data_IF_346002684649
#
_entry.id   IF_346002684649
#
_cell.length_a   1.000
_cell.length_b   1.000
_cell.length_c   1.000
_cell.angle_alpha   90.00
_cell.angle_beta   90.00
_cell.angle_gamma   90.00
#
_symmetry.space_group_name_H-M   'P 1'
#
loop_
_entity.id
_entity.type
_entity.pdbx_description
1 polymer ?
#
# COMPACT_ATOMS: atom_id res chain seq x y z
N UNK A 1 -36.58 0.04 65.05
CA UNK A 1 -37.00 1.14 63.41
C UNK A 1 -36.02 1.92 63.24
N UNK A 2 -34.66 1.13 62.51
CA UNK A 2 -33.05 2.12 61.86
C UNK A 2 -33.66 2.48 60.86
N UNK A 3 -34.00 4.36 60.66
CA UNK A 3 -34.04 4.78 59.50
C UNK A 3 -32.48 4.63 59.15
N UNK A 4 -32.07 4.01 58.33
CA UNK A 4 -30.94 4.08 57.48
C UNK A 4 -30.89 5.78 56.44
N UNK A 5 -29.83 6.23 56.80
CA UNK A 5 -29.60 8.15 56.53
C UNK A 5 -29.61 7.63 54.81
N UNK A 6 -30.37 8.34 54.06
CA UNK A 6 -29.92 7.84 52.88
C UNK A 6 -29.04 9.00 51.94
N UNK A 7 -28.62 10.12 52.69
CA UNK A 7 -28.37 11.47 52.39
C UNK A 7 -26.93 11.15 51.73
N UNK A 8 -26.43 9.96 51.63
CA UNK A 8 -24.98 10.16 50.98
C UNK A 8 -25.67 9.38 49.65
N UNK A 9 -26.09 8.29 49.30
CA UNK A 9 -27.07 8.31 48.02
C UNK A 9 -27.24 8.75 47.03
N UNK A 10 -28.31 10.02 47.54
CA UNK A 10 -28.19 11.13 46.76
C UNK A 10 -27.41 11.89 46.47
N UNK A 11 -26.37 12.08 47.17
CA UNK A 11 -24.99 12.66 46.52
C UNK A 11 -24.49 11.80 45.79
N UNK A 12 -23.97 10.98 46.00
CA UNK A 12 -23.35 9.60 45.22
C UNK A 12 -23.98 9.78 43.58
N UNK A 13 -25.71 9.69 43.41
CA UNK A 13 -26.05 9.87 42.49
C UNK A 13 -26.00 10.71 41.71
N UNK A 14 -25.91 12.40 42.48
CA UNK A 14 -26.35 13.48 41.47
C UNK A 14 -24.24 13.96 40.92
N UNK A 15 -23.39 13.27 41.98
CA UNK A 15 -21.84 13.27 41.32
C UNK A 15 -22.18 11.91 40.12
N UNK A 16 -22.64 10.76 39.87
CA UNK A 16 -22.47 9.79 38.99
C UNK A 16 -23.58 10.92 37.72
N UNK A 17 -24.12 11.33 38.54
CA UNK A 17 -25.21 12.63 36.72
C UNK A 17 -24.25 13.27 36.25
N UNK A 18 -23.80 13.85 36.76
CA UNK A 18 -22.48 14.79 36.43
C UNK A 18 -21.77 14.54 35.38
N UNK A 19 -20.87 12.92 36.11
CA UNK A 19 -19.91 12.66 35.21
C UNK A 19 -20.41 11.97 33.91
N UNK A 20 -21.48 11.42 34.30
CA UNK A 20 -21.92 11.06 32.79
C UNK A 20 -21.99 12.18 31.75
N UNK A 21 -22.48 13.23 32.49
CA UNK A 21 -22.84 14.43 31.60
C UNK A 21 -21.53 14.98 31.17
N UNK A 22 -20.16 15.14 31.53
CA UNK A 22 -19.28 15.16 31.25
C UNK A 22 -18.68 14.33 30.21
N UNK A 23 -18.68 12.72 30.74
CA UNK A 23 -17.96 12.34 29.69
C UNK A 23 -18.99 12.03 28.28
N UNK A 24 -20.44 12.24 28.52
CA UNK A 24 -21.04 12.36 27.03
C UNK A 24 -21.09 13.74 26.54
N UNK A 25 -20.35 14.86 26.78
CA UNK A 25 -20.37 16.04 26.04
C UNK A 25 -18.65 15.82 25.97
N UNK A 26 -17.80 15.05 26.48
CA UNK A 26 -16.73 14.44 26.25
C UNK A 26 -16.80 14.09 24.78
N UNK A 27 -17.25 12.78 24.95
CA UNK A 27 -17.72 11.80 23.77
C UNK A 27 -17.99 12.63 22.40
N UNK A 28 -18.77 13.68 22.12
CA UNK A 28 -19.34 14.77 21.20
C UNK A 28 -17.98 15.13 20.58
N UNK A 29 -17.33 15.90 21.80
CA UNK A 29 -16.18 16.56 21.09
C UNK A 29 -14.98 15.58 21.03
N UNK A 30 -14.94 14.34 21.11
CA UNK A 30 -13.84 13.82 20.13
C UNK A 30 -14.71 13.06 19.06
N UNK A 31 -15.90 12.67 19.04
CA UNK A 31 -16.55 12.74 17.98
C UNK A 31 -16.43 13.59 16.91
N UNK A 32 -16.81 14.60 16.78
CA UNK A 32 -16.34 16.22 15.89
C UNK A 32 -14.62 15.98 15.87
N UNK A 33 -13.88 16.20 16.42
CA UNK A 33 -12.52 16.02 16.02
C UNK A 33 -12.10 15.23 15.36
N UNK A 34 -12.34 13.96 15.93
CA UNK A 34 -12.07 12.34 15.28
C UNK A 34 -12.59 12.78 13.38
N UNK A 35 -13.96 13.45 13.75
CA UNK A 35 -14.39 13.58 12.23
C UNK A 35 -13.75 14.78 11.34
N UNK A 36 -13.11 16.07 12.09
CA UNK A 36 -12.60 16.81 11.25
C UNK A 36 -11.23 16.60 11.31
N UNK A 37 -10.24 15.94 12.04
CA UNK A 37 -9.01 14.97 11.35
C UNK A 37 -9.08 14.47 10.63
N UNK A 38 -9.81 12.98 10.39
CA UNK A 38 -10.10 12.54 9.32
C UNK A 38 -11.06 13.17 8.01
N UNK A 39 -11.64 14.02 8.06
CA UNK A 39 -11.62 14.79 7.23
C UNK A 39 -10.00 15.75 6.10
N UNK A 40 -9.59 15.91 7.20
CA UNK A 40 -8.35 17.08 6.67
C UNK A 40 -6.95 16.32 6.31
N UNK A 41 -7.53 14.78 6.59
CA UNK A 41 -6.09 14.32 6.22
C UNK A 41 -6.39 12.73 5.35
N UNK A 42 -7.73 12.59 4.88
CA UNK A 42 -7.90 12.05 4.41
C UNK A 42 -8.56 11.64 2.70
N UNK A 43 -7.80 10.36 2.08
CA UNK A 43 -8.08 10.28 0.32
C UNK A 43 -10.26 10.68 0.27
N UNK A 44 -10.44 10.40 -0.82
CA UNK A 44 -11.53 10.71 -1.16
C UNK A 44 -12.71 10.18 -1.00
N UNK A 45 -12.23 8.73 -0.89
CA UNK A 45 -12.99 7.76 -0.63
C UNK A 45 -13.26 7.60 1.41
N UNK A 46 -11.79 7.97 2.38
CA UNK A 46 -12.40 7.95 3.09
C UNK A 46 -13.15 9.10 3.67
N UNK A 47 -13.38 10.68 3.53
CA UNK A 47 -14.00 11.37 3.26
C UNK A 47 -15.56 11.74 3.12
N UNK A 48 -15.75 10.30 1.82
CA UNK A 48 -17.32 9.99 1.84
C UNK A 48 -17.83 9.17 2.94
N UNK A 49 -16.90 8.51 3.52
CA UNK A 49 -16.74 7.85 4.61
C UNK A 49 -17.72 8.32 5.85
N UNK A 50 -16.43 9.59 5.96
CA UNK A 50 -16.64 10.39 7.72
C UNK A 50 -18.26 11.19 6.97
N UNK A 51 -18.25 11.81 6.04
CA UNK A 51 -19.40 12.62 5.51
C UNK A 51 -20.99 11.83 5.93
N UNK A 52 -20.56 10.05 5.58
CA UNK A 52 -21.90 9.43 6.06
C UNK A 52 -22.12 8.87 7.16
N UNK A 53 -20.73 8.82 7.81
CA UNK A 53 -20.79 8.83 9.37
C UNK A 53 -21.08 10.00 10.34
N UNK A 54 -21.05 11.15 10.09
CA UNK A 54 -21.65 12.61 10.83
C UNK A 54 -22.77 12.35 10.41
N UNK A 55 -23.62 12.62 8.98
CA UNK A 55 -24.55 12.10 8.67
C UNK A 55 -25.72 11.33 9.45
N UNK A 56 -25.22 9.83 9.45
CA UNK A 56 -26.13 9.12 10.41
C UNK A 56 -26.08 9.47 11.50
N UNK A 57 -24.95 9.63 12.35
CA UNK A 57 -24.94 10.09 13.63
C UNK A 57 -25.52 11.62 14.24
N UNK A 58 -26.23 12.78 13.07
CA UNK A 58 -27.00 13.73 13.26
C UNK A 58 -27.94 13.09 13.09
N UNK A 59 -28.63 12.32 11.75
CA UNK A 59 -30.16 11.62 12.23
C UNK A 59 -30.53 11.02 13.05
N UNK A 60 -29.51 10.11 14.15
CA UNK A 60 -29.99 9.85 14.99
C UNK A 60 -30.19 10.64 16.26
N UNK A 61 -29.46 11.75 16.16
CA UNK A 61 -29.96 12.53 17.46
C UNK A 61 -30.98 13.70 16.79
N UNK A 62 -31.09 13.78 16.04
CA UNK A 62 -32.26 14.60 15.10
C UNK A 62 -33.77 13.46 15.65
N UNK A 63 -33.59 12.57 15.26
CA UNK A 63 -34.92 11.02 15.59
C UNK A 63 -35.11 11.10 17.31
N UNK A 64 -34.24 11.11 17.90
CA UNK A 64 -34.00 10.66 19.24
C UNK A 64 -35.06 12.23 19.83
N UNK A 65 -34.79 13.17 19.54
CA UNK A 65 -35.18 14.55 19.74
C UNK A 65 -36.16 14.84 19.41
N UNK A 66 -36.93 14.22 17.91
CA UNK A 66 -37.97 14.06 17.85
C UNK A 66 -39.29 13.50 18.16
N UNK A 67 -38.55 12.30 18.74
CA UNK A 67 -40.02 11.35 19.61
C UNK A 67 -39.39 11.94 20.79
N UNK A 68 -38.94 12.80 21.68
CA UNK A 68 -39.33 12.93 22.63
C UNK A 68 -39.68 14.16 22.68
N UNK A 69 -39.81 14.57 21.90
CA UNK A 69 -40.80 16.05 21.33
C UNK A 69 -42.28 15.66 21.27
N UNK A 70 -42.81 14.45 20.70
CA UNK A 70 -43.77 13.83 20.24
C UNK A 70 -44.31 13.04 21.65
N UNK A 71 -43.94 12.74 22.28
CA UNK A 71 -44.18 11.97 23.81
C UNK A 71 -45.11 12.74 24.27
N UNK A 72 -46.08 12.15 24.87
CA UNK A 72 -46.84 13.04 25.64
C UNK A 72 -46.28 13.36 27.36
N UNK A 73 -46.40 14.42 28.07
CA UNK A 73 -45.49 14.32 29.04
C UNK A 73 -45.73 13.74 30.24
N UNK A 74 -46.72 13.10 30.46
CA UNK A 74 -46.69 11.65 31.26
C UNK A 74 -45.88 10.64 31.15
N UNK A 75 -45.47 10.23 29.78
CA UNK A 75 -44.68 9.49 29.77
C UNK A 75 -42.86 9.73 29.29
N UNK A 76 -42.88 10.62 29.26
CA UNK A 76 -41.87 11.70 29.07
C UNK A 76 -40.91 11.48 30.48
N UNK A 77 -41.84 11.20 31.34
CA UNK A 77 -41.17 11.60 32.80
C UNK A 77 -41.39 10.37 33.20
N UNK A 78 -40.58 9.59 33.52
CA UNK A 78 -40.34 8.09 34.26
C UNK A 78 -39.54 7.68 33.26
N UNK A 79 -40.38 6.01 33.19
CA UNK A 79 -39.89 4.51 33.02
C UNK A 79 -39.30 4.92 31.01
N UNK A 80 -39.97 5.54 30.17
CA UNK A 80 -40.15 6.42 28.95
C UNK A 80 -38.58 6.90 28.55
N UNK A 81 -38.71 7.20 29.57
CA UNK A 81 -37.16 8.31 29.21
C UNK A 81 -36.33 7.38 29.24
N UNK A 82 -35.76 6.37 30.01
CA UNK A 82 -35.24 5.64 29.93
C UNK A 82 -34.83 4.82 28.52
N UNK A 83 -36.50 3.94 28.31
CA UNK A 83 -36.34 3.05 27.45
C UNK A 83 -35.59 3.97 26.17
N UNK A 84 -36.27 5.17 25.97
CA UNK A 84 -35.38 6.34 24.75
C UNK A 84 -34.42 6.49 24.43
N UNK A 85 -33.55 6.52 25.70
CA UNK A 85 -31.86 6.79 25.88
C UNK A 85 -31.57 4.97 25.59
N UNK A 86 -32.23 4.06 26.05
CA UNK A 86 -31.08 2.79 25.90
C UNK A 86 -32.02 2.25 23.85
N UNK A 87 -32.84 2.93 23.23
CA UNK A 87 -32.71 3.08 22.16
C UNK A 87 -31.99 3.99 20.98
N UNK A 88 -31.55 5.12 21.74
CA UNK A 88 -30.23 6.15 21.34
C UNK A 88 -29.43 5.40 20.66
N UNK A 89 -28.80 4.92 22.42
CA UNK A 89 -27.85 3.83 22.59
C UNK A 89 -27.60 2.67 21.22
N UNK A 90 -28.38 2.14 21.36
CA UNK A 90 -28.27 0.81 20.71
C UNK A 90 -28.17 1.11 18.92
N UNK A 91 -28.64 2.89 18.87
CA UNK A 91 -28.76 2.94 17.11
C UNK A 91 -26.97 2.99 16.60
N UNK A 92 -26.54 4.10 18.05
CA UNK A 92 -25.16 4.39 18.24
C UNK A 92 -24.42 2.98 18.10
N UNK A 93 -24.34 2.63 18.60
CA UNK A 93 -24.14 1.05 18.44
C UNK A 93 -23.72 0.07 17.45
N UNK A 94 -25.26 0.53 16.85
CA UNK A 94 -25.59 -0.30 15.72
C UNK A 94 -24.98 0.60 14.13
N UNK A 95 -25.06 1.81 14.34
CA UNK A 95 -24.58 2.45 13.07
C UNK A 95 -22.62 2.82 13.37
N UNK A 96 -22.41 2.71 14.62
CA UNK A 96 -20.42 2.55 14.69
C UNK A 96 -20.40 0.91 14.33
N UNK A 97 -20.81 -0.17 14.59
CA UNK A 97 -20.48 -1.37 14.22
C UNK A 97 -20.16 -1.61 12.57
N UNK A 98 -21.64 -0.93 11.98
CA UNK A 98 -22.04 -0.95 10.67
C UNK A 98 -20.58 0.21 10.14
N UNK A 99 -20.90 0.73 10.31
CA UNK A 99 -19.06 1.39 9.98
C UNK A 99 -17.79 1.04 10.48
N UNK A 100 -17.58 0.33 11.26
CA UNK A 100 -16.60 -0.46 11.46
C UNK A 100 -16.13 -1.67 9.99
N UNK A 101 -17.56 -2.16 10.38
CA UNK A 101 -17.67 -3.38 9.20
C UNK A 101 -17.30 -3.01 7.75
N UNK A 102 -18.11 -1.63 7.40
CA UNK A 102 -18.07 -1.68 5.99
C UNK A 102 -16.54 -0.64 5.83
N UNK A 103 -15.50 0.04 6.77
CA UNK A 103 -14.35 0.30 6.82
C UNK A 103 -13.53 -0.99 6.28
N UNK A 104 -13.80 -1.90 7.47
CA UNK A 104 -12.97 -3.16 7.04
C UNK A 104 -13.08 -4.14 5.89
N UNK A 105 -14.46 -4.14 5.27
CA UNK A 105 -14.35 -4.39 3.96
C UNK A 105 -13.82 -3.54 3.03
N UNK A 106 -13.71 -2.27 2.67
CA UNK A 106 -12.88 -1.50 2.14
C UNK A 106 -11.52 -2.17 2.14
N UNK A 107 -10.73 -1.91 2.80
CA UNK A 107 -9.64 -2.03 3.28
C UNK A 107 -9.31 -3.30 2.84
N UNK A 108 -9.78 -4.66 2.84
CA UNK A 108 -9.92 -5.54 2.11
C UNK A 108 -10.44 -5.49 0.79
N UNK A 109 -11.12 -5.42 0.25
CA UNK A 109 -11.18 -4.73 -1.06
C UNK A 109 -9.89 -4.07 -1.75
N UNK A 110 -9.68 -3.03 -0.98
CA UNK A 110 -8.21 -2.26 -1.73
C UNK A 110 -6.81 -3.26 -1.35
N UNK A 111 -6.95 -4.43 -0.30
CA UNK A 111 -5.85 -5.16 -0.25
C UNK A 111 -5.82 -6.17 -1.27
N UNK A 112 -6.43 -6.97 -1.67
CA UNK A 112 -7.18 -7.50 -2.56
C UNK A 112 -6.78 -6.98 -4.19
N UNK A 113 -7.21 -5.78 -4.50
CA UNK A 113 -7.06 -5.18 -5.16
C UNK A 113 -5.24 -5.22 -5.87
N UNK A 114 -4.53 -4.68 -4.93
CA UNK A 114 -3.05 -4.12 -4.49
C UNK A 114 -2.53 -5.95 -4.75
N UNK A 115 -2.58 -7.20 -4.08
CA UNK A 115 -2.57 -8.34 -4.12
C UNK A 115 -2.45 -9.11 -5.87
N UNK A 116 -3.63 -8.58 -6.35
CA UNK A 116 -3.20 -9.24 -8.12
C UNK A 116 -2.74 -7.95 -8.55
N UNK A 117 -3.02 -6.54 -8.50
CA UNK A 117 -1.73 -5.94 -9.12
C UNK A 117 -0.42 -6.11 -8.72
N UNK A 118 0.40 -6.41 -7.70
CA UNK A 118 1.10 -7.59 -7.44
C UNK A 118 1.44 -8.91 -8.27
N UNK A 119 0.66 -9.45 -7.83
CA UNK A 119 0.91 -10.64 -9.18
C UNK A 119 0.54 -10.81 -10.36
N UNK A 120 -0.30 -9.98 -10.58
CA UNK A 120 -0.03 -9.56 -12.63
C UNK A 120 1.57 -9.11 -12.49
N UNK A 121 2.36 -8.16 -12.07
CA UNK A 121 3.57 -7.23 -12.45
C UNK A 121 4.83 -8.41 -11.78
N UNK A 122 4.32 -9.23 -10.79
CA UNK A 122 5.02 -10.58 -10.90
C UNK A 122 5.06 -11.53 -12.27
N UNK A 123 3.90 -11.83 -12.70
CA UNK A 123 4.07 -12.51 -14.10
C UNK A 123 4.68 -12.08 -15.13
N UNK A 124 4.19 -10.29 -15.30
CA UNK A 124 5.07 -10.08 -16.35
C UNK A 124 6.59 -9.49 -15.96
N UNK A 125 6.96 -9.65 -14.92
CA UNK A 125 8.22 -9.74 -14.48
C UNK A 125 9.10 -11.63 -14.99
N UNK A 126 8.07 -12.10 -14.65
CA UNK A 126 8.88 -13.70 -15.58
C UNK A 126 8.88 -13.60 -16.85
N UNK A 127 8.07 -13.02 -17.68
CA UNK A 127 7.87 -13.24 -18.93
C UNK A 127 9.43 -12.31 -19.66
N UNK A 128 9.35 -11.07 -19.23
CA UNK A 128 10.57 -10.19 -19.50
C UNK A 128 11.75 -11.03 -19.03
N UNK A 129 12.10 -12.08 -18.04
CA UNK A 129 12.94 -11.99 -17.68
C UNK A 129 13.34 -13.59 -18.80
N UNK A 130 12.01 -14.39 -18.99
CA UNK A 130 11.96 -15.30 -19.78
C UNK A 130 12.57 -14.43 -21.06
N UNK A 131 12.16 -13.47 -21.38
CA UNK A 131 12.60 -13.20 -23.02
C UNK A 131 14.12 -12.29 -22.68
N UNK A 132 14.47 -11.84 -22.45
CA UNK A 132 15.58 -11.35 -22.03
C UNK A 132 17.20 -12.50 -21.58
N UNK A 133 16.58 -13.01 -20.39
CA UNK A 133 17.74 -14.35 -20.28
C UNK A 133 17.85 -15.93 -20.97
N UNK A 134 16.30 -16.22 -20.80
CA UNK A 134 16.06 -17.72 -21.22
C UNK A 134 16.29 -17.65 -23.02
N UNK A 135 15.83 -16.82 -23.68
CA UNK A 135 15.66 -16.53 -25.40
C UNK A 135 17.06 -15.84 -25.58
N UNK A 136 17.42 -15.60 -24.52
CA UNK A 136 19.20 -14.52 -24.92
C UNK A 136 18.90 -13.35 -25.96
N UNK A 137 18.01 -12.96 -25.54
CA UNK A 137 17.77 -11.48 -26.83
C UNK A 137 18.24 -10.79 -26.13
N UNK A 138 19.21 -10.48 -24.57
CA UNK A 138 19.92 -9.45 -24.05
C UNK A 138 21.39 -9.73 -25.03
N UNK A 139 21.76 -10.64 -26.04
CA UNK A 139 22.65 -10.43 -26.92
C UNK A 139 22.55 -9.95 -27.84
N UNK A 140 20.98 -8.95 -28.36
CA UNK A 140 21.01 -8.86 -29.30
C UNK A 140 21.41 -7.01 -29.08
N UNK A 141 22.28 -6.84 -29.93
CA UNK A 141 23.71 -5.34 -30.10
C UNK A 141 22.43 -4.25 -29.94
N UNK A 142 21.27 -4.11 -30.59
CA UNK A 142 20.08 -3.22 -30.89
C UNK A 142 19.08 -3.54 -29.84
N UNK A 143 19.26 -3.68 -28.54
CA UNK A 143 18.00 -4.55 -28.00
C UNK A 143 17.53 -3.25 -27.80
N UNK A 144 16.49 -2.55 -27.75
CA UNK A 144 15.42 -1.58 -26.87
C UNK A 144 14.17 -1.78 -26.47
N UNK A 145 13.90 -1.07 -24.98
CA UNK A 145 12.72 -1.22 -24.35
C UNK A 145 11.13 -1.96 -25.31
N UNK A 146 11.61 -1.06 -26.74
CA UNK A 146 10.05 -1.06 -27.43
C UNK A 146 10.19 -2.37 -28.32
N UNK A 147 10.97 -2.83 -28.08
CA UNK A 147 11.08 -4.22 -28.88
C UNK A 147 10.85 -5.33 -28.26
N UNK A 148 10.96 -5.39 -26.36
CA UNK A 148 10.10 -6.29 -25.41
C UNK A 148 8.88 -5.74 -25.45
N UNK A 149 8.65 -4.72 -25.53
CA UNK A 149 7.42 -4.05 -25.29
C UNK A 149 6.23 -4.52 -25.76
N UNK A 150 6.41 -4.43 -27.38
CA UNK A 150 5.61 -5.13 -28.78
C UNK A 150 5.71 -6.58 -28.56
N UNK A 151 6.86 -7.03 -27.87
CA UNK A 151 6.38 -9.02 -28.04
C UNK A 151 5.89 -9.53 -27.08
N UNK A 152 5.54 -8.02 -26.03
CA UNK A 152 4.55 -8.47 -25.40
C UNK A 152 3.33 -7.85 -25.58
N UNK A 153 3.43 -7.02 -26.25
CA UNK A 153 1.44 -6.66 -26.77
C UNK A 153 1.51 -5.12 -25.76
N UNK A 154 2.37 -4.61 -25.11
CA UNK A 154 2.54 -3.44 -23.74
C UNK A 154 2.83 -2.68 -23.99
N UNK A 155 2.66 -1.17 -23.52
CA UNK A 155 3.57 0.15 -23.44
C UNK A 155 4.65 0.18 -22.73
N UNK A 156 5.43 0.48 -23.19
CA UNK A 156 7.12 1.06 -22.61
C UNK A 156 7.14 1.21 -21.21
N UNK A 157 6.00 2.09 -21.04
CA UNK A 157 6.30 2.56 -19.43
C UNK A 157 5.92 1.17 -18.52
N UNK A 158 5.21 0.14 -18.85
CA UNK A 158 5.27 -1.04 -17.94
C UNK A 158 6.34 -1.68 -17.67
N UNK A 159 6.51 -1.90 -18.60
CA UNK A 159 8.31 -2.36 -19.13
C UNK A 159 8.91 -1.77 -18.20
N UNK A 160 9.02 0.02 -18.21
CA UNK A 160 10.31 0.61 -17.60
C UNK A 160 9.71 0.38 -16.05
N UNK A 161 8.81 0.74 -15.37
CA UNK A 161 7.86 0.21 -14.05
C UNK A 161 8.61 -0.65 -13.23
N UNK A 162 8.30 -2.23 -14.14
CA UNK A 162 8.60 -3.66 -13.63
C UNK A 162 10.40 -3.53 -13.98
N UNK A 163 11.16 -2.59 -14.28
CA UNK A 163 12.62 -2.35 -14.49
C UNK A 163 12.88 -1.98 -13.10
N UNK A 164 11.88 -1.13 -12.94
CA UNK A 164 12.51 -0.04 -10.96
C UNK A 164 11.69 -1.35 -10.23
N UNK A 165 10.48 -2.07 -9.83
CA UNK A 165 10.23 -2.67 -9.04
C UNK A 165 10.25 -3.45 -9.00
N UNK A 166 10.25 -4.64 -9.66
CA UNK A 166 10.84 -5.87 -9.54
C UNK A 166 12.34 -6.22 -9.64
N UNK A 167 12.88 -5.41 -10.33
CA UNK A 167 14.32 -6.01 -11.18
C UNK A 167 15.31 -4.77 -10.27
N UNK A 168 14.70 -3.94 -9.85
CA UNK A 168 15.39 -2.89 -8.95
C UNK A 168 16.48 -1.95 -9.69
N UNK A 169 16.55 -2.06 -10.97
CA UNK A 169 17.37 -1.43 -12.47
C UNK A 169 16.55 -0.06 -12.30
N UNK A 170 18.03 0.87 -12.46
CA UNK A 170 17.40 2.28 -12.69
C UNK A 170 17.03 2.68 -13.90
N UNK A 171 17.06 1.32 -14.88
CA UNK A 171 16.21 1.34 -16.29
C UNK A 171 16.46 0.35 -17.22
N UNK A 172 15.84 0.20 -18.01
CA UNK A 172 16.11 -1.13 -19.24
C UNK A 172 17.63 -1.34 -19.29
N UNK A 173 18.04 -0.52 -19.97
CA UNK A 173 19.76 -0.78 -20.41
C UNK A 173 20.34 -0.99 -18.70
N UNK A 174 20.19 -0.38 -17.95
CA UNK A 174 21.25 -0.88 -16.48
C UNK A 174 20.87 -2.42 -16.65
N UNK A 175 19.51 -3.15 -17.20
CA UNK A 175 19.19 -4.24 -16.28
C UNK A 175 20.23 -4.75 -17.43
N UNK A 176 19.67 -4.70 -18.65
CA UNK A 176 20.65 -5.89 -19.94
C UNK A 176 21.95 -6.29 -19.85
N UNK A 177 22.48 -4.30 -19.15
CA UNK A 177 23.98 -4.48 -18.99
C UNK A 177 24.30 -5.07 -17.76
N UNK A 178 23.46 -5.65 -17.04
CA UNK A 178 24.26 -6.56 -15.93
C UNK A 178 23.95 -7.57 -16.57
N UNK A 179 23.03 -8.05 -17.25
CA UNK A 179 22.85 -9.49 -17.67
C UNK A 179 24.36 -9.63 -18.71
N UNK A 180 24.46 -8.97 -19.41
CA UNK A 180 25.68 -8.92 -20.45
C UNK A 180 26.75 -8.75 -19.85
N UNK A 181 27.21 -8.03 -18.83
CA UNK A 181 28.04 -8.12 -17.77
C UNK A 181 28.43 -9.51 -16.77
N UNK A 182 27.72 -10.22 -16.50
CA UNK A 182 27.56 -11.46 -15.84
C UNK A 182 28.04 -13.10 -17.08
N UNK A 183 27.35 -12.56 -18.19
CA UNK A 183 27.68 -13.06 -19.29
C UNK A 183 28.86 -13.12 -19.89
N UNK A 184 29.68 -11.58 -20.12
CA UNK A 184 30.70 -11.49 -20.60
C UNK A 184 31.92 -12.41 -19.16
N UNK A 185 31.69 -12.09 -18.24
CA UNK A 185 32.22 -12.27 -17.13
C UNK A 185 32.80 -13.95 -17.23
N UNK A 186 31.67 -14.87 -17.75
CA UNK A 186 31.78 -15.89 -18.03
C UNK A 186 32.50 -17.04 -18.81
N UNK A 187 32.53 -15.73 -20.14
CA UNK A 187 33.62 -15.88 -21.33
C UNK A 187 35.01 -15.79 -21.45
N UNK A 188 35.44 -14.52 -20.26
CA UNK A 188 36.71 -14.11 -19.37
C UNK A 188 37.09 -15.02 -18.51
N UNK A 189 36.74 -15.98 -17.94
CA UNK A 189 36.71 -16.52 -17.03
C UNK A 189 37.16 -18.22 -17.67
N UNK A 190 36.61 -18.45 -19.09
CA UNK A 190 37.31 -19.64 -19.52
C UNK A 190 38.49 -19.55 -20.10
N UNK A 191 38.87 -21.08 -19.87
CA UNK A 191 40.29 -21.09 -19.92
C UNK A 191 40.33 -21.63 -21.39
N UNK A 192 39.40 -22.10 -22.52
CA UNK A 192 39.52 -22.08 -23.86
C UNK A 192 39.43 -20.98 -24.81
N UNK A 193 38.99 -19.71 -23.99
CA UNK A 193 38.78 -18.24 -24.62
C UNK A 193 39.75 -17.17 -23.90
N UNK A 194 40.58 -17.72 -23.47
CA UNK A 194 42.13 -17.10 -23.06
C UNK A 194 42.19 -15.86 -23.90
N UNK A 195 42.52 -16.26 -25.44
CA UNK A 195 43.52 -15.67 -26.38
C UNK A 195 41.99 -14.66 -26.94
N UNK A 196 40.76 -15.00 -27.00
CA UNK A 196 39.97 -13.51 -26.87
C UNK A 196 39.91 -11.87 -26.99
N UNK A 197 40.14 -11.21 -27.78
CA UNK A 197 40.00 -10.04 -27.56
C UNK A 197 39.19 -9.60 -27.17
N UNK A 198 39.34 -8.29 -25.71
CA UNK A 198 38.31 -7.86 -25.39
C UNK A 198 37.30 -7.10 -26.05
N UNK A 199 37.50 -6.85 -27.52
CA UNK A 199 36.53 -6.40 -28.19
C UNK A 199 35.94 -7.69 -28.85
N UNK A 200 35.82 -8.71 -28.55
CA UNK A 200 35.13 -10.22 -29.51
C UNK A 200 34.53 -10.67 -27.73
N UNK A 201 35.12 -10.44 -26.68
CA UNK A 201 34.19 -10.88 -25.91
C UNK A 201 32.90 -9.88 -25.55
N UNK A 202 33.04 -8.67 -25.93
CA UNK A 202 32.04 -7.13 -25.40
C UNK A 202 30.92 -7.48 -26.70
N UNK A 203 31.04 -7.75 -27.97
CA UNK A 203 30.40 -8.09 -29.02
C UNK A 203 29.66 -9.72 -29.10
N UNK A 204 30.51 -11.01 -28.45
CA UNK A 204 29.31 -11.90 -27.96
C UNK A 204 28.73 -11.84 -26.82
N UNK A 205 28.88 -10.52 -25.90
CA UNK A 205 28.20 -10.39 -24.74
C UNK A 205 27.04 -9.55 -25.23
N UNK A 206 26.69 -8.83 -26.38
CA UNK A 206 25.85 -7.83 -27.15
C UNK A 206 26.00 -6.49 -27.57
N UNK A 207 27.23 -6.24 -26.91
CA UNK A 207 27.75 -4.68 -27.15
C UNK A 207 28.14 -4.29 -28.34
N UNK A 208 28.35 -3.01 -28.80
CA UNK A 208 27.90 -2.50 -29.96
C UNK A 208 29.55 -2.43 -30.37
N UNK A 209 29.92 -2.24 -29.20
CA UNK A 209 31.63 -1.40 -28.83
C UNK A 209 32.19 -1.72 -27.80
N UNK A 210 33.83 -1.74 -27.73
CA UNK A 210 34.08 -2.19 -26.50
C UNK A 210 34.24 -0.78 -25.69
N UNK A 211 34.03 0.56 -25.95
CA UNK A 211 33.70 1.48 -25.19
C UNK A 211 32.78 1.40 -24.41
N UNK A 212 31.52 1.10 -24.77
CA UNK A 212 30.67 0.71 -24.11
C UNK A 212 30.70 -0.69 -22.68
N UNK A 213 31.21 -1.17 -23.94
CA UNK A 213 31.50 -2.40 -22.78
C UNK A 213 32.55 -2.49 -21.56
N UNK A 214 33.41 -1.89 -22.10
CA UNK A 214 34.84 -1.44 -21.19
C UNK A 214 34.00 -0.74 -19.63
N UNK A 215 32.98 0.48 -19.98
CA UNK A 215 32.67 1.62 -18.83
C UNK A 215 30.98 0.39 -18.24
N UNK A 216 30.73 -0.03 -18.63
CA UNK A 216 29.55 -0.99 -17.90
C UNK A 216 30.54 -2.34 -17.38
N UNK A 217 31.20 -2.90 -17.86
CA UNK A 217 32.11 -3.88 -17.01
C UNK A 217 33.01 -2.96 -15.93
N UNK A 218 33.30 -1.90 -15.95
CA UNK A 218 33.72 -1.65 -14.67
C UNK A 218 32.62 -0.87 -13.94
N UNK A 219 31.71 -0.79 -14.24
CA UNK A 219 30.33 0.18 -13.63
C UNK A 219 29.65 -1.06 -12.68
N UNK A 220 29.96 -2.06 -13.15
CA UNK A 220 29.22 -3.46 -11.87
C UNK A 220 30.60 -4.43 -11.40
N UNK A 221 31.63 -4.76 -12.03
CA UNK A 221 32.64 -5.42 -11.44
C UNK A 221 33.63 -4.16 -10.80
N UNK A 222 33.86 -3.01 -10.56
CA UNK A 222 34.60 -2.02 -10.50
C UNK A 222 36.27 -1.94 -11.03
N UNK A 223 36.40 -2.98 -11.76
CA UNK A 223 37.50 -3.49 -12.53
C UNK A 223 37.43 -3.53 -14.15
N UNK A 224 38.72 -3.49 -15.09
CA UNK A 224 38.81 -3.62 -16.45
C UNK A 224 38.24 -5.53 -17.03
N UNK A 225 37.61 -5.44 -17.63
CA UNK A 225 37.51 -7.12 -18.22
C UNK A 225 38.82 -7.35 -18.50
N UNK A 226 40.22 -6.82 -18.79
CA UNK A 226 41.15 -7.54 -18.94
C UNK A 226 41.66 -7.95 -17.27
N UNK A 227 42.01 -6.48 -16.37
CA UNK A 227 42.47 -7.13 -14.75
C UNK A 227 41.67 -8.21 -14.22
N UNK A 228 39.91 -8.41 -14.83
CA UNK A 228 39.04 -9.55 -14.18
C UNK A 228 39.81 -10.97 -14.93
N UNK A 229 40.11 -11.11 -16.48
CA UNK A 229 40.90 -12.20 -16.91
C UNK A 229 41.68 -12.02 -16.29
N UNK A 230 42.60 -11.79 -16.12
CA UNK A 230 44.06 -11.93 -15.24
C UNK A 230 43.91 -12.33 -14.04
N UNK A 231 42.84 -11.82 -13.06
CA UNK A 231 42.55 -12.39 -11.51
C UNK A 231 41.53 -13.53 -11.96
N UNK A 232 40.78 -14.09 -12.80
CA UNK A 232 40.52 -15.13 -12.93
C UNK A 232 40.88 -16.62 -13.60
N UNK A 233 41.99 -16.01 -14.44
CA UNK A 233 42.67 -17.01 -15.07
C UNK A 233 44.19 -17.05 -14.18
N UNK A 234 44.65 -16.85 -13.58
CA UNK A 234 46.06 -16.67 -12.47
C UNK A 234 46.09 -17.98 -11.29
N UNK A 235 45.44 -18.93 -11.31
CA UNK A 235 44.87 -20.52 -10.54
C UNK A 235 44.84 -21.23 -11.03
#
# INVERSE_FOLDING_TARGET
MWQLQTDWLSALITVLSETIAILSSGMLILAFWEGYRVLQSANMTQRKITMVYLSSFLVSIISVMLIAVSLPKDLATGEGREWLVVFAYTLIFISTHWLIRFRQQQLMQQDLKNEGITQSEHLLSKEIQRLLVEEKRFLDVNLRVADIARELDLPEYRIRTIMLTCFNAKNFNHYVNQIRIEYAKTILSAPDKRDWPVLVVGIESGFASVAPFSRAFKEFTGCTPGQYRKQKLAV
#
